data_IF_122437989953
#
_entry.id   IF_122437989953
#
_cell.length_a   1.000
_cell.length_b   1.000
_cell.length_c   1.000
_cell.angle_alpha   90.00
_cell.angle_beta   90.00
_cell.angle_gamma   90.00
#
_symmetry.space_group_name_H-M   'P 1'
#
loop_
_entity.id
_entity.type
_entity.pdbx_description
1 polymer ?
#
# COMPACT_ATOMS: atom_id res chain seq x y z
N UNK A 1 10.36 2.29 14.85
CA UNK A 1 8.86 2.16 14.63
C UNK A 1 8.83 2.67 13.32
N UNK A 2 8.20 1.90 12.32
CA UNK A 2 7.57 2.21 11.35
C UNK A 2 6.40 1.97 11.40
N UNK A 3 5.74 2.45 11.53
CA UNK A 3 3.85 2.62 11.66
C UNK A 3 3.23 1.99 9.88
N UNK A 4 2.73 1.04 9.96
CA UNK A 4 2.16 0.98 8.83
C UNK A 4 1.48 2.16 8.71
N UNK A 5 1.30 2.65 7.15
CA UNK A 5 0.70 3.70 6.00
C UNK A 5 -0.74 3.13 5.65
N UNK A 6 -1.99 2.94 5.73
CA UNK A 6 -2.98 2.77 5.11
C UNK A 6 -2.92 3.93 4.09
N UNK A 7 -3.17 3.68 2.32
CA UNK A 7 -3.76 4.20 1.56
C UNK A 7 -4.41 3.72 0.45
N UNK A 8 -5.61 4.65 -0.34
CA UNK A 8 -6.02 3.96 -1.43
C UNK A 8 -5.09 3.91 -2.96
N UNK A 9 -4.59 3.27 -4.14
CA UNK A 9 -3.87 2.88 -5.25
C UNK A 9 -3.91 4.56 -5.92
N UNK A 10 -4.93 5.61 -5.90
CA UNK A 10 -5.24 6.85 -6.03
C UNK A 10 -4.75 7.67 -4.85
N UNK A 11 -5.02 7.40 -3.98
CA UNK A 11 -4.41 8.05 -2.85
C UNK A 11 -2.88 8.15 -2.28
N UNK A 12 -1.88 7.39 -3.36
CA UNK A 12 -0.85 6.98 -2.35
C UNK A 12 0.20 7.91 -2.65
N UNK A 13 0.15 9.33 -3.60
CA UNK A 13 0.99 10.01 -3.97
C UNK A 13 0.89 11.07 -2.71
N UNK A 14 0.18 10.65 -1.89
CA UNK A 14 0.41 11.59 -0.67
C UNK A 14 1.16 10.80 0.77
N UNK A 15 1.31 9.87 0.79
CA UNK A 15 2.52 9.22 1.15
C UNK A 15 3.99 9.18 0.31
N UNK A 16 4.22 9.29 -1.02
CA UNK A 16 5.40 9.50 -1.82
C UNK A 16 5.85 10.63 -1.38
N UNK A 17 7.04 10.91 -1.26
CA UNK A 17 7.79 12.11 -1.14
C UNK A 17 9.06 12.02 -2.00
N UNK A 18 9.88 13.06 -2.32
CA UNK A 18 10.73 13.16 -2.89
C UNK A 18 12.06 12.48 -2.68
N UNK A 19 12.20 11.65 -3.69
CA UNK A 19 13.79 10.67 -4.03
C UNK A 19 12.80 9.29 -2.81
N UNK A 20 11.51 9.00 -2.87
CA UNK A 20 10.93 7.61 -2.36
C UNK A 20 11.68 6.90 -3.91
N UNK A 21 11.74 5.14 -3.75
CA UNK A 21 11.25 4.60 -4.77
C UNK A 21 10.14 3.41 -4.25
N UNK A 22 9.29 2.82 -5.27
CA UNK A 22 7.97 2.18 -4.87
C UNK A 22 8.15 0.58 -5.08
N UNK A 23 8.15 -0.34 -4.12
CA UNK A 23 8.06 -1.45 -4.16
C UNK A 23 6.68 -2.10 -4.92
N UNK A 24 6.40 -1.98 -5.72
CA UNK A 24 4.94 -2.68 -5.81
C UNK A 24 4.78 -4.43 -5.41
N UNK A 25 4.37 -4.38 -4.22
CA UNK A 25 3.99 -6.06 -4.19
C UNK A 25 2.27 -6.14 -4.48
N UNK A 26 1.70 -5.49 -4.32
CA UNK A 26 0.15 -5.31 -4.55
C UNK A 26 -0.69 -5.59 -6.20
N UNK A 27 0.10 -6.19 -7.27
CA UNK A 27 0.22 -5.76 -8.42
C UNK A 27 -1.22 -5.28 -9.09
N UNK A 28 -1.30 -3.96 -7.96
CA UNK A 28 -2.47 -3.06 -8.97
C UNK A 28 -1.37 -2.02 -9.59
N UNK A 29 -2.29 -1.11 -10.43
CA UNK A 29 -1.71 0.05 -10.86
C UNK A 29 -1.50 1.20 -9.74
N UNK A 30 -0.30 1.56 -9.44
CA UNK A 30 -0.39 2.65 -8.43
C UNK A 30 -0.83 4.41 -9.28
N UNK A 31 -1.18 5.34 -8.62
CA UNK A 31 -1.15 6.49 -9.17
C UNK A 31 -0.12 7.39 -8.28
N UNK A 32 0.95 7.51 -9.45
CA UNK A 32 2.42 7.75 -8.63
C UNK A 32 2.57 8.95 -9.33
N UNK A 33 3.64 9.92 -8.68
CA UNK A 33 4.11 11.34 -8.87
C UNK A 33 4.97 10.88 -10.03
N UNK A 34 5.37 11.98 -11.15
CA UNK A 34 6.16 12.52 -12.32
C UNK A 34 7.72 12.00 -11.27
N UNK A 35 8.35 11.28 -12.40
CA UNK A 35 9.74 11.08 -11.46
C UNK A 35 9.33 10.05 -10.13
N UNK A 36 8.58 9.71 -9.60
CA UNK A 36 8.79 8.52 -9.40
C UNK A 36 9.12 7.13 -9.86
N UNK A 37 10.10 6.42 -8.87
CA UNK A 37 11.12 5.39 -9.50
C UNK A 37 10.44 4.29 -8.53
N UNK A 38 10.40 2.80 -9.47
CA UNK A 38 9.87 1.88 -9.25
C UNK A 38 10.59 0.95 -9.13
N UNK A 39 11.05 -0.30 -8.10
CA UNK A 39 11.94 -1.54 -8.08
C UNK A 39 11.02 -1.99 -8.62
N UNK A 40 11.81 -3.17 -10.14
CA UNK A 40 11.45 -4.15 -10.88
C UNK A 40 12.89 -5.38 -10.31
N UNK A 41 11.99 -6.44 -10.78
CA UNK A 41 13.07 -7.46 -10.33
C UNK A 41 12.99 -8.30 -11.53
N UNK A 42 14.39 -8.27 -12.25
CA UNK A 42 15.01 -8.67 -13.36
C UNK A 42 16.14 -9.69 -13.42
N UNK A 43 16.20 -11.04 -13.85
CA UNK A 43 16.92 -11.98 -13.64
C UNK A 43 17.68 -12.54 -12.02
N UNK A 44 16.97 -12.59 -10.98
CA UNK A 44 16.93 -12.20 -9.90
C UNK A 44 17.63 -11.03 -8.80
N UNK A 45 17.85 -10.20 -9.82
CA UNK A 45 18.36 -8.66 -9.11
C UNK A 45 17.34 -7.51 -9.25
N UNK A 46 17.33 -6.54 -8.53
CA UNK A 46 16.33 -5.55 -8.17
C UNK A 46 17.16 -4.75 -8.82
N UNK A 47 16.70 -3.48 -9.31
CA UNK A 47 16.82 -2.42 -10.41
C UNK A 47 15.62 -1.02 -10.01
N UNK A 48 16.40 0.18 -10.42
CA UNK A 48 15.40 1.50 -10.35
C UNK A 48 14.37 1.67 -11.46
N UNK A 49 13.79 1.56 -11.91
CA UNK A 49 12.95 2.01 -13.24
C UNK A 49 12.04 2.97 -13.19
N UNK A 50 11.68 4.32 -13.91
CA UNK A 50 10.88 5.09 -14.15
C UNK A 50 9.17 4.35 -14.55
N UNK A 51 9.33 2.99 -15.29
CA UNK A 51 7.95 2.46 -15.92
C UNK A 51 7.41 1.73 -14.13
N UNK A 52 6.34 1.68 -13.97
CA UNK A 52 5.87 0.91 -13.33
C UNK A 52 6.02 -0.61 -13.20
N UNK A 53 6.38 -1.01 -12.06
CA UNK A 53 6.56 -2.76 -11.90
C UNK A 53 5.99 -3.22 -11.11
N UNK A 54 5.41 -4.50 -10.94
CA UNK A 54 5.30 -5.51 -10.09
C UNK A 54 6.25 -6.13 -9.73
N UNK A 55 6.34 -6.77 -8.55
CA UNK A 55 7.34 -7.14 -7.97
C UNK A 55 7.35 -8.71 -7.48
N UNK A 56 6.87 -9.95 -7.87
CA UNK A 56 6.68 -10.90 -7.14
C UNK A 56 7.86 -11.14 -6.36
N UNK A 57 8.27 -11.22 -4.89
CA UNK A 57 9.43 -11.04 -4.10
C UNK A 57 9.58 -12.70 -3.80
N UNK A 58 11.33 -12.81 -3.43
CA UNK A 58 11.96 -13.40 -3.26
C UNK A 58 13.00 -13.14 -1.96
N UNK A 59 13.33 -14.06 -1.20
CA UNK A 59 14.59 -13.32 -0.45
C UNK A 59 15.72 -13.39 -1.25
N UNK A 60 15.87 -13.97 -2.38
CA UNK A 60 17.16 -13.89 -3.23
C UNK A 60 17.49 -12.29 -3.78
N UNK A 61 16.30 -11.91 -3.73
CA UNK A 61 16.20 -9.91 -4.17
C UNK A 61 16.41 -9.12 -3.37
N UNK A 62 16.27 -9.66 -1.94
CA UNK A 62 16.39 -8.80 -0.79
C UNK A 62 18.06 -8.29 -0.43
N UNK A 63 19.06 -9.41 -1.26
CA UNK A 63 20.37 -8.99 -0.99
C UNK A 63 20.59 -7.97 -2.22
N UNK A 64 20.30 -7.30 -3.17
CA UNK A 64 20.20 -6.45 -3.99
C UNK A 64 19.97 -5.20 -3.75
N UNK A 65 18.82 -5.07 -2.85
CA UNK A 65 18.39 -3.49 -2.61
C UNK A 65 19.47 -2.92 -2.03
N UNK A 66 20.24 -3.05 -1.11
CA UNK A 66 21.02 -2.29 -0.32
C UNK A 66 21.71 -1.41 -1.49
N UNK A 67 22.00 -1.72 -2.62
CA UNK A 67 23.04 -0.93 -3.59
C UNK A 67 21.98 -0.13 -4.49
N UNK A 68 20.42 -0.39 -4.40
CA UNK A 68 19.52 0.90 -5.18
C UNK A 68 20.10 2.20 -3.74
N UNK A 69 20.13 1.87 -2.56
CA UNK A 69 19.38 2.96 -1.83
C UNK A 69 20.84 3.94 -1.48
N UNK A 70 22.19 3.40 -2.22
CA UNK A 70 22.74 4.26 -2.03
C UNK A 70 23.01 4.99 -3.31
N UNK A 71 22.02 4.83 -4.63
CA UNK A 71 22.44 5.38 -5.76
C UNK A 71 21.43 6.35 -6.06
N UNK A 72 21.01 6.78 -4.70
CA UNK A 72 19.95 8.61 -4.84
C UNK A 72 18.58 8.23 -3.95
N UNK A 73 17.93 6.78 -3.89
CA UNK A 73 16.84 6.18 -3.35
C UNK A 73 16.88 6.41 -1.40
N UNK A 74 15.93 7.64 -1.24
CA UNK A 74 16.43 7.68 0.30
C UNK A 74 15.53 6.69 1.33
N UNK A 75 14.23 6.40 0.81
CA UNK A 75 13.35 5.61 1.28
C UNK A 75 12.60 4.50 0.41
N UNK A 76 12.78 3.57 1.11
CA UNK A 76 11.82 2.48 0.26
C UNK A 76 9.96 2.21 0.56
N UNK A 77 9.18 2.62 -0.51
CA UNK A 77 7.20 2.32 -0.43
C UNK A 77 7.04 0.87 -0.63
N UNK A 78 7.08 0.29 0.24
CA UNK A 78 6.88 -1.08 -0.03
C UNK A 78 5.02 -1.41 0.04
N UNK A 79 4.48 -1.55 -0.28
CA UNK A 79 3.35 -1.60 -1.08
C UNK A 79 2.29 -2.69 -1.75
N UNK A 80 1.75 -3.23 -0.53
CA UNK A 80 0.65 -4.49 -1.02
C UNK A 80 -0.99 -4.12 -0.35
N UNK A 81 -1.71 -5.53 -0.75
CA UNK A 81 -2.68 -4.52 -0.49
C UNK A 81 -3.67 -5.28 0.94
N UNK A 82 -2.67 -6.53 1.75
CA UNK A 82 -3.22 -6.52 2.72
C UNK A 82 -1.64 -6.60 3.59
N UNK A 83 -2.28 -6.29 4.92
CA UNK A 83 -1.15 -5.81 5.86
C UNK A 83 -0.72 -7.05 7.12
N UNK A 84 -1.76 -7.66 6.60
CA UNK A 84 -1.40 -9.20 7.33
C UNK A 84 -1.17 -10.21 6.40
N UNK A 85 -1.12 -9.92 5.22
CA UNK A 85 0.03 -11.27 4.35
C UNK A 85 1.18 -11.17 5.45
N UNK A 86 1.27 -12.20 5.20
CA UNK A 86 3.21 -12.75 5.82
C UNK A 86 4.38 -12.30 4.52
N UNK A 87 4.01 -12.05 3.80
CA UNK A 87 4.86 -11.57 2.48
C UNK A 87 5.08 -10.41 2.42
N UNK A 88 4.41 -8.81 2.85
CA UNK A 88 4.89 -7.73 2.95
C UNK A 88 5.43 -7.72 4.27
N UNK A 89 5.18 -8.40 5.42
CA UNK A 89 5.80 -8.11 6.77
C UNK A 89 7.12 -8.86 6.46
N UNK A 90 7.61 -9.78 6.03
CA UNK A 90 8.92 -10.53 5.86
C UNK A 90 9.75 -9.41 5.08
N UNK A 91 8.93 -8.86 4.30
CA UNK A 91 9.96 -8.06 3.02
C UNK A 91 10.40 -6.96 4.09
N UNK A 92 9.39 -6.09 5.01
CA UNK A 92 9.88 -4.91 5.41
C UNK A 92 10.94 -5.55 6.82
N UNK A 93 11.05 -6.44 7.10
CA UNK A 93 11.75 -7.14 8.14
C UNK A 93 13.30 -7.80 7.28
N UNK A 94 13.32 -8.15 6.23
CA UNK A 94 14.58 -8.24 5.51
C UNK A 94 15.33 -6.90 5.02
N UNK A 95 14.71 -6.11 4.95
CA UNK A 95 14.79 -4.58 4.20
C UNK A 95 15.53 -3.74 5.80
N UNK A 96 14.91 -4.08 6.95
CA UNK A 96 15.01 -3.06 7.85
C UNK A 96 16.23 -4.08 9.01
N UNK A 97 16.41 -5.72 8.28
CA UNK A 97 18.00 -5.68 8.87
C UNK A 97 19.21 -5.65 8.34
N UNK A 98 19.07 -5.24 6.66
CA UNK A 98 19.75 -4.83 6.20
C UNK A 98 20.21 -2.93 6.13
N UNK A 99 19.56 -2.48 7.04
CA UNK A 99 19.77 -1.20 7.40
C UNK A 99 18.78 -0.12 6.15
N UNK A 100 18.16 -0.65 5.32
CA UNK A 100 17.10 0.15 4.36
C UNK A 100 15.94 0.88 5.52
N UNK A 101 16.03 2.18 4.83
CA UNK A 101 15.15 2.74 5.51
C UNK A 101 13.91 2.26 4.59
N UNK A 102 12.70 1.92 4.89
CA UNK A 102 11.64 1.85 4.15
C UNK A 102 10.33 2.17 5.13
N UNK A 103 8.99 2.00 4.17
CA UNK A 103 7.53 2.31 4.59
C UNK A 103 6.60 1.36 4.28
N UNK A 104 5.58 0.54 4.87
CA UNK A 104 4.80 -0.22 4.43
C UNK A 104 3.55 0.34 3.97
N UNK A 105 3.29 0.38 3.19
CA UNK A 105 1.81 1.32 2.56
C UNK A 105 1.22 0.01 2.27
N UNK A 106 -0.30 -0.21 3.06
CA UNK A 106 -0.84 -1.57 2.53
C UNK A 106 -2.34 -0.21 1.98
N UNK A 107 -2.80 -0.88 0.68
CA UNK A 107 -3.87 -0.63 -0.16
C UNK A 107 -5.24 -1.29 0.37
N UNK A 108 -6.11 0.00 0.89
CA UNK A 108 -7.30 -0.44 1.23
C UNK A 108 -8.11 -0.48 0.00
N UNK A 109 -9.28 -1.43 -0.48
CA UNK A 109 -9.96 -1.42 -1.43
C UNK A 109 -11.13 -0.47 -0.24
N UNK A 110 -11.48 0.20 -1.32
CA UNK A 110 -12.67 1.21 -0.63
C UNK A 110 -13.70 0.15 -1.06
N UNK A 111 -14.04 -0.63 0.36
CA UNK A 111 -15.15 -1.37 0.41
C UNK A 111 -15.79 -0.34 -0.08
N UNK A 112 -16.70 -0.11 -1.28
CA UNK A 112 -17.79 0.81 -1.31
C UNK A 112 -19.24 0.49 -0.30
N UNK A 113 -19.14 1.52 -0.10
CA UNK A 113 -19.93 2.36 1.20
C UNK A 113 -21.52 1.50 1.12
N UNK A 114 -21.88 0.19 0.75
CA UNK A 114 -22.89 -0.69 0.23
C UNK A 114 -23.59 -1.74 1.44
N UNK A 115 -22.39 -1.47 2.45
CA UNK A 115 -23.14 -2.59 3.75
C UNK A 115 -23.54 -1.56 5.00
N UNK A 116 -24.49 -0.41 5.12
CA UNK A 116 -24.50 0.30 6.18
C UNK A 116 -25.87 0.64 5.63
N UNK A 117 -27.03 -0.28 5.16
CA UNK A 117 -28.25 0.36 5.67
C UNK A 117 -28.99 -1.66 5.70
N UNK A 118 -29.11 -1.94 7.01
CA UNK A 118 -29.96 -2.92 7.43
C UNK A 118 -31.44 -2.23 6.89
N UNK A 119 -32.15 -2.82 6.13
CA UNK A 119 -33.32 -2.56 5.78
C UNK A 119 -34.54 -2.97 7.04
N UNK A 120 -33.95 -2.82 7.97
CA UNK A 120 -34.78 -3.20 8.88
C UNK A 120 -35.38 -2.19 10.28
N UNK A 121 -34.54 -1.18 10.11
CA UNK A 121 -34.71 0.17 10.86
C UNK A 121 -35.60 0.60 10.70
N UNK A 122 -35.86 0.91 9.44
CA UNK A 122 -36.83 2.40 8.89
C UNK A 122 -37.75 1.48 9.25
N UNK A 123 -38.37 1.17 9.31
CA UNK A 123 -40.18 0.49 9.56
C UNK A 123 -40.53 1.02 11.13
N UNK A 124 -39.60 0.90 11.91
CA UNK A 124 -39.24 0.88 12.90
C UNK A 124 -39.66 2.08 13.50
N UNK A 125 -38.82 3.03 13.10
CA UNK A 125 -38.81 4.45 13.07
C UNK A 125 -40.11 4.99 12.54
N UNK A 126 -40.56 4.59 11.29
CA UNK A 126 -41.80 5.09 10.79
C UNK A 126 -42.98 5.24 11.91
N UNK A 127 -42.99 3.65 12.13
CA UNK A 127 -43.85 3.16 13.27
C UNK A 127 -44.11 3.98 14.64
N UNK A 128 -42.76 4.95 14.77
CA UNK A 128 -42.53 5.68 16.56
C UNK A 128 -43.28 7.30 15.87
N UNK A 129 -42.65 7.97 14.37
CA UNK A 129 -42.76 9.04 14.52
C UNK A 129 -44.71 9.19 14.09
N UNK A 130 -45.75 7.78 13.86
CA UNK A 130 -46.83 8.02 13.45
C UNK A 130 -47.45 7.97 15.08
N UNK A 131 -46.91 7.64 16.14
CA UNK A 131 -47.58 7.20 17.27
C UNK A 131 -47.22 8.40 17.89
N UNK A 132 -46.26 9.67 17.64
CA UNK A 132 -46.06 10.74 18.29
C UNK A 132 -46.79 11.70 17.07
N UNK A 133 -47.53 11.73 15.94
CA UNK A 133 -48.30 12.50 15.14
C UNK A 133 -47.67 13.45 14.28
N UNK A 134 -46.45 13.27 14.47
CA UNK A 134 -45.87 13.60 12.86
C UNK A 134 -45.85 13.60 11.66
N UNK A 135 -46.62 12.40 11.26
CA UNK A 135 -46.83 12.08 10.13
C UNK A 135 -48.40 11.30 10.17
#
# INVERSE_FOLDING_TARGET
MNNPCSATADSITSILLAGDAVLNLSGEPLNTVSGTLYIAANNGETRLQAEPAQVNWTTDLAASIPGLVTDGVQRLVVVANDATDDVPMAVVRELEAQNVPCVLCTLSVDCDADAFMDEEDAEAVAERLRQLGYI
#
